data_IF_977431585455
#
_entry.id   IF_977431585455
#
_cell.length_a   1.000
_cell.length_b   1.000
_cell.length_c   1.000
_cell.angle_alpha   90.00
_cell.angle_beta   90.00
_cell.angle_gamma   90.00
#
_symmetry.space_group_name_H-M   'P 1'
#
loop_
_entity.id
_entity.type
_entity.pdbx_description
1 polymer ?
#
# COMPACT_ATOMS: atom_id res chain seq x y z
N UNK A 1 -20.73 8.85 -12.22
CA UNK A 1 -19.61 7.67 -11.62
C UNK A 1 -20.59 6.85 -10.49
N UNK A 2 -20.27 5.71 -10.66
CA UNK A 2 -20.57 4.72 -10.01
C UNK A 2 -20.07 4.30 -8.36
N UNK A 3 -20.37 5.27 -7.17
CA UNK A 3 -19.70 5.18 -6.41
C UNK A 3 -19.64 3.70 -5.61
N UNK A 4 -20.58 3.31 -5.80
CA UNK A 4 -20.73 1.73 -5.16
C UNK A 4 -19.44 0.83 -5.48
N UNK A 5 -19.19 0.80 -7.23
CA UNK A 5 -18.23 -0.21 -7.53
C UNK A 5 -16.97 0.00 -7.09
N UNK A 6 -16.70 1.44 -6.91
CA UNK A 6 -15.40 1.69 -6.45
C UNK A 6 -15.03 1.16 -4.84
N UNK A 7 -15.99 2.00 -4.64
CA UNK A 7 -16.11 1.47 -2.68
C UNK A 7 -16.13 0.00 -2.55
N UNK A 8 -16.75 -0.70 -3.79
CA UNK A 8 -16.27 -2.53 -3.47
C UNK A 8 -14.92 -2.89 -3.96
N UNK A 9 -14.41 -2.08 -5.02
CA UNK A 9 -12.91 -2.87 -4.94
C UNK A 9 -11.67 -1.87 -4.36
N UNK A 10 -12.10 -1.20 -3.56
CA UNK A 10 -11.14 -0.74 -2.20
C UNK A 10 -11.17 -1.68 -1.72
N UNK A 11 -12.59 -2.12 -1.04
CA UNK A 11 -12.80 -3.04 0.47
C UNK A 11 -12.43 -4.34 -0.04
N UNK A 12 -12.02 -4.98 -1.52
CA UNK A 12 -12.27 -6.22 -2.09
C UNK A 12 -10.16 -6.14 -2.01
N UNK A 13 -9.30 -4.95 -2.05
CA UNK A 13 -8.38 -5.07 -2.12
C UNK A 13 -7.64 -5.16 -0.37
N UNK A 14 -8.50 -4.60 0.62
CA UNK A 14 -8.14 -4.43 1.65
C UNK A 14 -8.58 -5.68 2.17
N UNK A 15 -9.16 -6.28 1.44
CA UNK A 15 -9.94 -7.37 2.57
C UNK A 15 -10.07 -7.46 3.97
N UNK A 16 -11.12 -8.68 4.60
CA UNK A 16 -11.16 -8.80 5.95
C UNK A 16 -9.67 -8.59 6.79
N UNK A 17 -9.46 -8.08 7.89
CA UNK A 17 -8.22 -8.06 8.89
C UNK A 17 -7.23 -7.09 7.82
N UNK A 18 -7.39 -6.57 7.10
CA UNK A 18 -6.50 -5.60 6.17
C UNK A 18 -6.63 -4.27 7.05
N UNK A 19 -5.50 -3.38 6.89
CA UNK A 19 -4.95 -2.41 7.88
C UNK A 19 -5.38 -0.93 7.36
N UNK A 20 -5.36 0.03 7.89
CA UNK A 20 -5.43 1.32 7.21
C UNK A 20 -4.16 1.99 8.44
N UNK A 21 -3.11 2.37 8.26
CA UNK A 21 -2.49 3.47 9.69
C UNK A 21 -1.79 4.15 8.95
N UNK A 22 -1.05 4.98 9.59
CA UNK A 22 0.11 5.94 9.38
C UNK A 22 1.22 5.42 10.13
N UNK A 23 2.21 6.03 9.02
CA UNK A 23 3.68 5.77 9.35
C UNK A 23 4.13 6.82 10.32
N UNK A 24 5.70 6.63 10.74
CA UNK A 24 6.44 7.82 11.81
C UNK A 24 5.89 9.16 10.90
N UNK A 25 6.30 9.30 9.52
CA UNK A 25 6.31 10.59 8.82
C UNK A 25 4.95 11.07 8.42
N UNK A 26 3.95 10.19 8.85
CA UNK A 26 2.70 10.67 8.50
C UNK A 26 2.02 9.87 7.63
N UNK A 27 2.20 9.57 6.63
CA UNK A 27 1.92 9.05 5.42
C UNK A 27 0.31 7.74 5.69
N UNK A 28 0.05 7.50 4.62
CA UNK A 28 -1.04 6.52 4.75
C UNK A 28 -0.59 5.19 3.98
N UNK A 29 -0.75 4.59 5.11
CA UNK A 29 -0.65 3.13 4.15
C UNK A 29 -1.92 2.21 4.28
N UNK A 30 -1.93 1.48 3.40
CA UNK A 30 -3.65 0.83 2.95
C UNK A 30 -2.63 -0.56 2.71
N UNK A 31 -3.27 -1.84 3.34
CA UNK A 31 -2.28 -3.20 4.00
C UNK A 31 -3.82 -4.32 3.38
N UNK A 32 -3.55 -5.07 3.11
CA UNK A 32 -4.29 -6.75 3.16
C UNK A 32 -3.56 -7.18 4.32
N UNK A 33 -4.54 -8.09 4.95
CA UNK A 33 -4.25 -9.08 6.68
C UNK A 33 -2.60 -9.68 6.22
N UNK A 34 -2.73 -10.33 4.96
CA UNK A 34 -1.37 -11.04 4.60
C UNK A 34 0.00 -10.15 4.77
N UNK A 35 -0.02 -8.92 4.47
CA UNK A 35 1.23 -7.36 4.36
C UNK A 35 1.83 -7.76 2.86
N UNK A 36 1.58 -8.93 2.29
CA UNK A 36 2.21 -9.04 0.88
C UNK A 36 2.16 -7.79 -0.17
N UNK A 37 1.11 -7.02 -0.12
CA UNK A 37 1.14 -5.77 -1.18
C UNK A 37 0.75 -4.72 0.01
N UNK A 38 1.39 -3.44 -0.36
CA UNK A 38 0.84 -2.26 -0.03
C UNK A 38 0.35 -1.03 -0.62
N UNK A 39 -0.25 -0.29 -0.51
CA UNK A 39 -0.95 1.09 -1.12
C UNK A 39 0.43 1.87 -0.12
N UNK A 40 1.02 2.85 -0.10
CA UNK A 40 1.53 3.91 0.35
C UNK A 40 1.37 5.60 -0.18
N UNK A 41 0.79 6.60 0.58
CA UNK A 41 0.30 7.78 -0.14
C UNK A 41 1.92 8.54 0.66
N UNK A 42 2.59 9.09 0.24
CA UNK A 42 3.89 9.43 0.50
C UNK A 42 3.25 11.36 0.16
N UNK A 43 2.60 11.71 1.60
CA UNK A 43 2.27 12.87 1.95
C UNK A 43 3.63 13.82 2.65
N UNK A 44 3.99 13.32 3.43
CA UNK A 44 4.79 14.24 4.23
C UNK A 44 6.58 13.95 3.90
N UNK A 45 6.72 12.56 3.95
CA UNK A 45 8.26 12.38 2.95
C UNK A 45 8.18 11.44 1.54
N UNK A 46 8.10 13.05 0.86
CA UNK A 46 7.95 11.58 -0.49
C UNK A 46 9.61 11.41 -1.09
N UNK A 47 10.36 11.33 -0.37
CA UNK A 47 12.00 11.16 -1.02
C UNK A 47 11.63 9.41 -1.40
N UNK A 48 12.40 9.70 -2.62
CA UNK A 48 13.66 10.22 -3.34
C UNK A 48 12.71 11.21 -4.65
N UNK A 49 11.49 11.42 -4.41
CA UNK A 49 10.74 12.25 -5.39
C UNK A 49 10.09 13.78 -4.95
N UNK A 50 10.15 14.62 -5.44
CA UNK A 50 9.74 15.89 -5.07
C UNK A 50 8.94 16.49 -4.43
N UNK A 51 7.63 15.54 -5.13
CA UNK A 51 6.33 15.73 -4.98
C UNK A 51 5.61 14.20 -4.35
N UNK A 52 4.21 15.06 -3.33
CA UNK A 52 3.54 13.78 -2.95
C UNK A 52 2.97 12.86 -3.98
N UNK A 53 2.83 11.50 -3.93
CA UNK A 53 2.81 10.41 -4.56
C UNK A 53 2.26 8.96 -4.52
N UNK A 54 2.27 8.03 -4.92
CA UNK A 54 1.57 6.51 -4.42
C UNK A 54 2.85 5.74 -5.21
N UNK A 55 2.59 4.88 -4.08
CA UNK A 55 3.55 3.83 -4.28
C UNK A 55 2.32 2.69 -4.60
N UNK A 56 2.82 1.33 -5.17
CA UNK A 56 1.95 0.42 -4.94
C UNK A 56 3.26 -0.72 -4.82
N UNK A 57 3.43 -1.55 -4.08
CA UNK A 57 4.84 -2.19 -3.24
C UNK A 57 4.29 -3.29 -3.22
N UNK A 58 4.57 -4.30 -4.01
CA UNK A 58 4.41 -6.03 -3.73
C UNK A 58 5.84 -6.20 -3.03
N UNK A 59 5.05 -7.32 -1.99
CA UNK A 59 6.30 -7.69 -1.12
C UNK A 59 6.42 -9.30 -1.62
N UNK A 60 7.75 -9.81 -1.88
CA UNK A 60 8.27 -11.17 -1.73
C UNK A 60 8.53 -11.80 -0.04
N UNK A 61 8.04 -13.12 0.17
CA UNK A 61 9.00 -13.92 1.59
C UNK A 61 10.21 -14.47 1.05
N UNK A 62 11.01 -13.90 2.00
CA UNK A 62 13.01 -14.87 1.68
C UNK A 62 12.82 -14.69 2.60
N UNK A 63 13.10 -16.58 3.42
CA UNK A 63 13.06 -17.12 4.86
C UNK A 63 11.88 -16.26 5.49
N UNK A 64 12.93 -15.61 6.97
CA UNK A 64 11.81 -15.27 7.69
C UNK A 64 11.60 -13.94 7.42
N UNK A 65 11.88 -13.20 6.27
CA UNK A 65 12.01 -11.59 6.11
C UNK A 65 10.41 -10.78 4.90
N UNK A 66 10.48 -9.92 4.65
CA UNK A 66 9.61 -9.44 3.28
C UNK A 66 10.15 -8.46 3.08
N UNK A 67 11.15 -8.62 2.21
CA UNK A 67 11.34 -7.73 0.86
C UNK A 67 10.61 -6.96 -0.35
N UNK A 68 10.50 -5.60 -0.66
CA UNK A 68 9.93 -5.50 -1.71
C UNK A 68 10.46 -6.27 -3.19
N UNK A 69 9.48 -6.56 -4.15
CA UNK A 69 9.44 -7.46 -5.22
C UNK A 69 9.83 -6.18 -6.27
N UNK A 70 11.49 -6.20 -6.87
CA UNK A 70 11.77 -5.27 -7.85
C UNK A 70 10.77 -5.96 -9.19
N UNK A 71 10.31 -6.67 -9.51
CA UNK A 71 9.90 -7.43 -10.96
C UNK A 71 8.37 -6.96 -10.53
N UNK A 72 7.77 -6.35 -9.64
CA UNK A 72 6.41 -6.47 -9.52
C UNK A 72 6.18 -4.35 -9.53
N UNK A 73 6.42 -4.06 -10.23
CA UNK A 73 6.54 -2.40 -10.35
C UNK A 73 5.58 -2.45 -11.53
N UNK A 74 4.26 -1.74 -10.97
CA UNK A 74 3.01 -1.67 -11.71
C UNK A 74 3.17 0.01 -12.08
#
# INVERSE_FOLDING_TARGET
>A
MNGDANARAVRRFIGPNGRVFRNETGDLIVQPADAMREIRFDFNDPTPHQNPHVHVIDYRRIKNNKIPDPNRRI
#
